data_IF_507042540499
#
_entry.id   IF_507042540499
#
_cell.length_a   1.000
_cell.length_b   1.000
_cell.length_c   1.000
_cell.angle_alpha   90.00
_cell.angle_beta   90.00
_cell.angle_gamma   90.00
#
_symmetry.space_group_name_H-M   'P 1'
#
loop_
_entity.id
_entity.type
_entity.pdbx_description
1 polymer ?
#
# COMPACT_ATOMS: atom_id res chain seq x y z
N UNK A 1 1.45 5.92 -14.56
CA UNK A 1 2.08 5.32 -13.02
C UNK A 1 2.86 3.83 -12.82
N UNK A 2 3.20 3.25 -14.15
CA UNK A 2 4.29 1.73 -14.44
C UNK A 2 5.47 2.57 -13.79
N UNK A 3 5.89 3.79 -14.22
CA UNK A 3 7.05 4.23 -14.23
C UNK A 3 7.66 4.22 -12.74
N UNK A 4 6.60 4.92 -11.84
CA UNK A 4 6.67 4.89 -10.04
C UNK A 4 6.73 3.94 -9.53
N UNK A 5 5.71 2.47 -10.30
CA UNK A 5 6.00 1.69 -9.25
C UNK A 5 7.31 1.13 -9.87
N UNK A 6 8.11 0.83 -10.99
CA UNK A 6 9.34 0.26 -11.32
C UNK A 6 9.98 0.65 -10.20
N UNK A 7 10.37 2.03 -10.08
CA UNK A 7 11.38 2.76 -9.67
C UNK A 7 10.86 2.49 -7.67
N UNK A 8 9.80 1.87 -7.49
CA UNK A 8 9.53 1.16 -5.89
C UNK A 8 9.94 0.02 -5.76
N UNK A 9 9.49 -0.96 -6.75
CA UNK A 9 9.91 -2.38 -6.89
C UNK A 9 11.62 -2.49 -7.25
N UNK A 10 12.01 -1.23 -7.71
CA UNK A 10 13.63 -1.89 -7.57
C UNK A 10 14.34 -1.17 -6.13
N UNK A 11 13.74 -0.36 -5.50
CA UNK A 11 14.10 0.22 -4.16
C UNK A 11 13.73 -1.28 -3.32
N UNK A 12 12.49 -1.57 -3.42
CA UNK A 12 11.96 -2.61 -2.50
C UNK A 12 13.27 -3.93 -2.87
N UNK A 13 13.38 -4.12 -3.59
CA UNK A 13 14.33 -5.53 -4.00
C UNK A 13 15.61 -5.54 -3.40
N UNK A 14 16.23 -4.13 -3.52
CA UNK A 14 17.28 -4.08 -2.48
C UNK A 14 17.61 -4.63 -1.52
N UNK A 15 18.91 -4.85 -1.10
CA UNK A 15 19.10 -5.72 0.03
C UNK A 15 19.55 -4.25 1.04
N UNK A 16 19.80 -2.72 0.71
CA UNK A 16 19.77 -1.75 1.83
C UNK A 16 18.49 -1.38 2.44
N UNK A 17 18.32 -1.27 3.17
CA UNK A 17 17.50 -0.65 4.49
C UNK A 17 17.33 0.78 3.96
N UNK A 18 18.09 1.69 3.60
CA UNK A 18 17.79 2.73 3.17
C UNK A 18 16.85 2.70 1.81
N UNK A 19 17.32 1.93 1.01
CA UNK A 19 16.65 1.86 -0.75
C UNK A 19 15.22 1.54 0.02
N UNK A 20 15.12 0.35 0.89
CA UNK A 20 13.78 -0.59 1.27
C UNK A 20 12.72 0.43 1.74
N UNK A 21 13.24 1.17 2.46
CA UNK A 21 12.68 2.75 3.09
C UNK A 21 12.13 3.49 2.40
N UNK A 22 13.18 3.97 1.32
CA UNK A 22 12.77 4.72 0.03
C UNK A 22 11.51 4.10 -1.26
N UNK A 23 11.69 2.95 -1.38
CA UNK A 23 10.72 2.22 -1.68
C UNK A 23 9.49 2.23 -1.10
N UNK A 24 9.42 2.10 0.39
CA UNK A 24 8.07 1.95 1.02
C UNK A 24 7.26 3.30 0.77
N UNK A 25 8.28 4.48 0.81
CA UNK A 25 7.84 5.59 1.14
C UNK A 25 6.70 5.73 -0.20
N UNK A 26 7.57 5.00 -1.36
CA UNK A 26 7.67 5.95 -2.93
C UNK A 26 5.70 5.18 -3.02
N UNK A 27 5.63 3.61 -2.67
CA UNK A 27 4.16 3.42 -2.33
C UNK A 27 3.51 3.74 -1.57
N UNK A 28 4.01 4.18 -0.46
CA UNK A 28 2.65 4.97 0.42
C UNK A 28 2.46 6.33 0.08
N UNK A 29 3.34 7.11 -0.80
CA UNK A 29 2.87 8.55 -1.17
C UNK A 29 2.10 8.40 -2.80
N UNK A 30 2.30 7.32 -3.39
CA UNK A 30 1.34 6.91 -4.56
C UNK A 30 -0.36 6.57 -3.66
N UNK A 31 -0.28 5.78 -2.73
CA UNK A 31 -1.28 5.29 -2.18
C UNK A 31 -2.17 6.41 -1.91
N UNK A 32 -1.22 7.13 -1.21
CA UNK A 32 -2.05 8.67 -0.42
C UNK A 32 -2.54 9.70 -1.97
N UNK A 33 -1.74 9.72 -2.68
CA UNK A 33 -1.97 10.28 -3.95
C UNK A 33 -3.47 9.81 -4.53
N UNK A 34 -3.52 8.41 -5.05
CA UNK A 34 -4.90 7.93 -4.69
C UNK A 34 -6.09 7.77 -4.18
N UNK A 35 -6.17 7.81 -3.01
CA UNK A 35 -6.74 7.92 -2.24
C UNK A 35 -7.32 9.67 -1.54
N UNK A 36 -6.27 10.61 -2.15
CA UNK A 36 -6.40 12.03 -1.32
C UNK A 36 -6.38 12.74 -2.68
N UNK A 37 -6.37 12.66 -3.91
CA UNK A 37 -6.23 12.99 -5.23
C UNK A 37 -8.08 13.77 -5.35
N UNK A 38 -7.69 15.02 -4.96
CA UNK A 38 -9.18 15.41 -5.25
C UNK A 38 -10.03 15.59 -6.59
N UNK A 39 -11.54 15.50 -6.57
CA UNK A 39 -12.59 15.11 -7.79
C UNK A 39 -11.92 17.11 -8.27
N UNK A 40 -11.65 16.83 -9.89
CA UNK A 40 -11.35 18.10 -10.24
C UNK A 40 -12.24 19.23 -10.22
N UNK A 41 -13.37 19.22 -9.79
CA UNK A 41 -13.87 20.11 -9.14
C UNK A 41 -13.51 21.40 -8.15
N UNK A 42 -12.50 20.89 -7.03
CA UNK A 42 -11.68 22.14 -6.51
C UNK A 42 -10.56 22.72 -7.06
N UNK A 43 -10.03 22.61 -8.55
CA UNK A 43 -9.28 23.35 -8.65
C UNK A 43 -8.89 25.05 -8.77
N UNK A 44 -10.19 25.40 -8.66
CA UNK A 44 -10.53 26.73 -8.92
C UNK A 44 -10.19 27.40 -7.27
N UNK A 45 -9.68 27.15 -6.74
CA UNK A 45 -9.53 27.62 -5.06
C UNK A 45 -8.67 27.47 -4.60
N UNK A 46 -7.33 27.16 -5.34
CA UNK A 46 -5.90 26.78 -4.66
C UNK A 46 -5.21 28.13 -4.90
N UNK A 47 -5.79 29.65 -4.22
CA UNK A 47 -5.48 30.47 -4.87
C UNK A 47 -5.28 31.71 -3.91
N UNK A 48 -5.44 30.46 -1.93
CA UNK A 48 -5.53 32.08 -1.31
C UNK A 48 -4.59 31.23 -0.14
N UNK A 49 -3.39 30.86 0.20
CA UNK A 49 -2.40 30.64 1.41
C UNK A 49 -2.96 31.67 2.56
N UNK A 50 -3.52 31.08 3.33
CA UNK A 50 -3.90 31.98 4.79
C UNK A 50 -3.47 30.91 5.70
N UNK A 51 -2.13 30.75 6.56
CA UNK A 51 -2.32 30.09 7.33
C UNK A 51 -3.59 30.06 8.30
N UNK A 52 -4.30 29.44 8.30
CA UNK A 52 -5.48 29.10 9.27
C UNK A 52 -5.60 27.92 10.23
N UNK A 53 -4.86 28.27 11.42
CA UNK A 53 -4.79 26.95 12.37
C UNK A 53 -6.07 26.09 12.67
N UNK A 54 -6.67 26.20 11.99
CA UNK A 54 -8.53 25.44 12.59
C UNK A 54 -8.96 24.36 11.34
N UNK A 55 -8.18 24.31 10.34
CA UNK A 55 -8.63 23.39 9.11
C UNK A 55 -8.69 22.01 9.62
N UNK A 56 -9.83 21.81 9.89
CA UNK A 56 -10.59 20.03 9.43
C UNK A 56 -8.98 19.37 8.56
N UNK A 57 -8.70 18.33 8.28
CA UNK A 57 -7.75 17.18 7.37
C UNK A 57 -8.98 17.25 6.01
N UNK A 58 -8.02 17.12 4.91
CA UNK A 58 -9.64 16.96 3.52
C UNK A 58 -10.64 15.91 3.90
N UNK A 59 -11.75 15.54 3.80
CA UNK A 59 -12.73 14.57 3.69
C UNK A 59 -12.09 13.46 2.74
N UNK A 60 -11.81 12.23 3.61
CA UNK A 60 -11.06 11.11 3.14
C UNK A 60 -12.34 10.87 2.45
N UNK A 61 -12.52 10.31 1.26
CA UNK A 61 -13.38 9.73 0.14
C UNK A 61 -13.46 8.25 0.36
N UNK A 62 -14.81 8.47 0.30
CA UNK A 62 -15.85 6.60 0.26
C UNK A 62 -14.98 6.26 -0.78
N UNK A 63 -14.79 4.41 -0.47
CA UNK A 63 -14.61 3.44 -1.18
C UNK A 63 -15.28 3.45 -2.56
N UNK A 64 -17.03 4.21 -2.31
CA UNK A 64 -17.41 4.12 -3.77
C UNK A 64 -17.34 5.02 -4.49
N UNK A 65 -16.61 6.51 -4.04
CA UNK A 65 -16.26 7.60 -4.98
C UNK A 65 -14.83 7.24 -5.61
N UNK A 66 -13.83 6.32 -5.09
CA UNK A 66 -12.45 6.03 -5.32
C UNK A 66 -12.90 5.12 -6.89
N UNK A 67 -13.57 4.56 -7.07
CA UNK A 67 -13.85 3.88 -8.38
C UNK A 67 -14.60 4.76 -9.96
N UNK A 68 -14.78 6.05 -9.56
CA UNK A 68 -14.72 7.14 -10.27
C UNK A 68 -13.60 7.49 -11.05
N UNK A 69 -12.09 7.41 -10.32
CA UNK A 69 -10.87 8.45 -10.26
C UNK A 69 -9.96 7.84 -11.05
N UNK A 70 -9.69 7.93 -12.77
CA UNK A 70 -8.97 7.35 -13.22
C UNK A 70 -7.74 6.82 -13.06
N UNK A 71 -6.87 7.98 -11.89
CA UNK A 71 -5.69 7.20 -11.24
C UNK A 71 -6.04 6.13 -10.69
N UNK A 72 -7.22 6.07 -9.57
CA UNK A 72 -7.35 4.67 -9.07
C UNK A 72 -7.80 3.51 -10.26
N UNK A 73 -8.50 3.38 -11.21
CA UNK A 73 -8.80 2.71 -12.00
C UNK A 73 -7.26 2.26 -13.09
N UNK A 74 -6.24 2.88 -12.90
CA UNK A 74 -5.15 2.76 -13.65
C UNK A 74 -4.37 1.79 -12.19
N UNK A 75 -4.22 2.10 -11.49
CA UNK A 75 -3.37 1.38 -10.27
C UNK A 75 -4.23 0.05 -10.14
N UNK A 76 -5.76 0.18 -10.29
CA UNK A 76 -6.41 -1.61 -10.40
C UNK A 76 -5.78 -2.46 -11.25
N UNK A 77 -5.79 -1.76 -12.35
CA UNK A 77 -5.70 -2.26 -13.45
C UNK A 77 -4.39 -3.00 -13.53
N UNK A 78 -3.12 -2.49 -13.14
CA UNK A 78 -1.66 -2.97 -12.96
C UNK A 78 -1.93 -3.76 -11.72
N UNK A 79 -2.95 -3.94 -10.30
CA UNK A 79 -2.68 -4.52 -9.87
C UNK A 79 -2.99 -6.21 -10.29
N UNK A 80 -3.66 -5.91 -11.10
CA UNK A 80 -4.45 -7.53 -11.86
C UNK A 80 -3.35 -7.75 -12.04
N UNK A 81 -2.03 -7.34 -12.72
CA UNK A 81 -0.86 -8.37 -13.65
C UNK A 81 0.22 -8.89 -12.30
N UNK A 82 0.55 -9.58 -12.37
CA UNK A 82 1.51 -10.15 -11.64
C UNK A 82 2.97 -9.30 -11.19
N UNK A 83 3.45 -8.36 -12.38
CA UNK A 83 4.22 -7.79 -12.57
C UNK A 83 4.38 -6.27 -11.77
N UNK A 84 3.01 -5.96 -11.78
CA UNK A 84 2.89 -4.62 -11.38
C UNK A 84 1.94 -5.08 -9.63
N UNK A 85 2.05 -6.18 -9.81
CA UNK A 85 1.07 -6.38 -8.37
C UNK A 85 2.09 -5.70 -6.93
N UNK A 86 1.45 -4.70 -6.16
CA UNK A 86 2.49 -4.14 -5.02
C UNK A 86 2.44 -4.95 -3.92
N UNK A 87 1.62 -5.66 -3.54
CA UNK A 87 0.58 -6.63 -2.31
C UNK A 87 1.90 -7.55 -2.93
N UNK A 88 2.21 -8.63 -3.72
CA UNK A 88 2.97 -9.53 -3.75
C UNK A 88 4.33 -8.94 -3.78
N UNK A 89 5.08 -7.63 -4.32
CA UNK A 89 6.74 -7.24 -4.09
C UNK A 89 6.69 -6.77 -2.65
N UNK A 90 5.64 -6.25 -2.20
CA UNK A 90 5.69 -6.62 -0.32
C UNK A 90 5.82 -7.52 0.38
N UNK A 91 5.12 -8.50 -0.14
CA UNK A 91 5.10 -9.25 0.69
C UNK A 91 6.91 -10.43 0.72
N UNK A 92 7.70 -10.31 -0.27
CA UNK A 92 8.52 -10.44 -1.31
C UNK A 92 9.59 -9.77 -0.04
N UNK A 93 9.45 -7.88 0.09
CA UNK A 93 10.26 -7.72 0.36
C UNK A 93 10.13 -8.10 2.21
N UNK A 94 8.95 -8.11 2.89
CA UNK A 94 8.76 -8.88 4.08
C UNK A 94 9.48 -9.94 4.60
N UNK A 95 9.12 -10.90 3.86
CA UNK A 95 9.78 -12.22 3.99
C UNK A 95 11.57 -12.00 4.23
N UNK A 96 11.98 -10.88 3.26
CA UNK A 96 13.65 -10.81 3.27
C UNK A 96 13.82 -9.56 4.28
N UNK A 97 13.12 -9.18 5.20
CA UNK A 97 12.95 -8.67 6.13
C UNK A 97 12.94 -9.29 7.15
N UNK A 98 12.27 -10.05 7.99
CA UNK A 98 11.96 -11.36 8.47
C UNK A 98 13.53 -12.31 8.53
N UNK A 99 13.65 -12.88 7.26
CA UNK A 99 14.76 -13.57 7.32
C UNK A 99 16.38 -13.01 7.77
N UNK A 100 15.90 -11.47 8.26
CA UNK A 100 17.44 -10.53 8.90
C UNK A 100 16.62 -10.31 10.26
N UNK A 101 15.80 -11.05 10.98
CA UNK A 101 15.21 -10.25 12.35
C UNK A 101 16.78 -10.38 13.55
N UNK A 102 17.44 -10.64 13.80
CA UNK A 102 18.83 -10.63 14.39
C UNK A 102 18.74 -9.42 15.31
N UNK A 103 18.76 -7.97 14.38
CA UNK A 103 19.42 -6.44 14.55
C UNK A 103 18.45 -5.65 15.27
N UNK A 104 16.51 -5.73 15.23
CA UNK A 104 15.76 -5.22 15.36
C UNK A 104 15.77 -3.72 14.93
N UNK A 105 16.85 -3.66 13.48
CA UNK A 105 16.42 -2.64 12.94
C UNK A 105 15.56 -2.58 12.05
N UNK A 106 15.01 -3.40 12.02
CA UNK A 106 14.18 -4.20 10.53
C UNK A 106 12.93 -3.60 10.86
N UNK A 107 12.47 -3.87 12.53
CA UNK A 107 11.20 -3.89 12.92
C UNK A 107 10.37 -2.67 12.57
N UNK A 108 10.77 -1.30 12.00
CA UNK A 108 9.84 -0.36 11.47
C UNK A 108 9.48 -0.48 10.37
N UNK A 109 10.51 -1.01 9.67
CA UNK A 109 10.25 -1.39 7.82
C UNK A 109 9.35 -2.64 7.52
N UNK A 110 9.63 -3.53 8.51
CA UNK A 110 8.14 -4.84 9.00
C UNK A 110 6.26 -4.05 8.98
N UNK A 111 6.70 -2.84 10.10
CA UNK A 111 5.37 -2.45 10.05
C UNK A 111 4.62 -1.63 9.35
N UNK A 112 5.66 -0.53 8.84
CA UNK A 112 5.16 -0.21 7.96
C UNK A 112 5.04 -0.79 6.40
N UNK A 113 5.63 -1.81 5.89
CA UNK A 113 5.27 -2.68 4.92
C UNK A 113 4.32 -3.81 5.16
N UNK A 114 3.66 -4.48 6.53
CA UNK A 114 2.17 -4.66 7.07
C UNK A 114 1.39 -3.48 6.57
N UNK A 115 1.53 -2.52 7.31
CA UNK A 115 0.51 -1.12 6.81
C UNK A 115 0.02 -1.14 5.45
N UNK A 116 1.34 -0.55 4.30
CA UNK A 116 0.81 -0.70 3.63
C UNK A 116 0.33 -2.19 2.17
N UNK A 117 0.72 -3.27 2.59
CA UNK A 117 -0.02 -4.53 2.14
C UNK A 117 -1.57 -4.44 3.10
N UNK A 118 -2.08 -4.02 4.21
CA UNK A 118 -3.33 -3.87 4.54
C UNK A 118 -3.97 -2.60 3.86
N UNK A 119 -3.35 -1.85 3.45
CA UNK A 119 -3.94 -0.85 2.39
C UNK A 119 -4.21 -1.41 1.40
N UNK A 120 -3.47 -1.89 0.74
CA UNK A 120 -3.19 -2.07 -0.32
C UNK A 120 -4.44 -3.63 -0.86
N UNK A 121 -4.89 -4.47 0.27
CA UNK A 121 -5.52 -5.49 0.55
C UNK A 121 -6.95 -5.22 0.39
N UNK A 122 -7.20 -3.96 0.90
CA UNK A 122 -8.29 -3.44 1.31
C UNK A 122 -8.49 -2.20 -0.10
N UNK A 123 -7.93 -1.73 -0.89
CA UNK A 123 -8.26 -1.05 -2.10
C UNK A 123 -8.26 -2.28 -3.61
N UNK A 124 -7.75 -3.72 -3.28
CA UNK A 124 -7.76 -4.31 -4.87
C UNK A 124 -7.64 -5.29 -4.05
N UNK A 125 -9.57 -5.87 -3.37
CA UNK A 125 -10.15 -7.17 -3.00
C UNK A 125 -8.79 -8.31 -3.94
N UNK A 126 -9.13 -8.36 -5.32
CA UNK A 126 -8.82 -9.70 -5.17
C UNK A 126 -6.94 -10.13 -4.94
N UNK A 127 -6.67 -8.73 -4.80
CA UNK A 127 -5.34 -9.38 -4.08
C UNK A 127 -4.94 -10.44 -2.91
N UNK A 128 -6.06 -10.35 -2.29
CA UNK A 128 -6.42 -10.90 -1.29
C UNK A 128 -6.40 -12.28 -1.43
N UNK A 129 -7.02 -12.82 -2.70
CA UNK A 129 -7.21 -14.50 -3.08
C UNK A 129 -5.62 -14.76 -3.42
N UNK A 130 -4.80 -13.58 -3.49
CA UNK A 130 -3.49 -13.90 -3.87
C UNK A 130 -2.79 -14.73 -2.48
N UNK A 131 -3.11 -13.75 -1.78
CA UNK A 131 -2.61 -13.72 -0.57
C UNK A 131 -2.82 -15.45 0.48
N UNK A 132 -4.39 -15.62 0.33
CA UNK A 132 -4.63 -16.96 0.35
C UNK A 132 -3.73 -18.15 0.30
N UNK A 133 -2.97 -18.01 -0.87
CA UNK A 133 -2.20 -19.00 -1.51
C UNK A 133 -1.06 -19.65 -0.38
N UNK A 134 -0.72 -21.16 -0.28
CA UNK A 134 0.00 -21.41 0.59
C UNK A 134 1.53 -20.83 0.74
N UNK A 135 2.29 -20.25 -0.44
CA UNK A 135 3.51 -19.72 -0.62
C UNK A 135 3.43 -18.19 0.41
N UNK A 136 2.62 -17.57 0.51
CA UNK A 136 2.19 -16.35 1.34
C UNK A 136 1.78 -16.36 2.87
N UNK A 137 0.91 -17.52 2.88
CA UNK A 137 0.73 -18.06 3.82
C UNK A 137 1.62 -18.49 5.00
N UNK A 138 3.00 -18.60 4.48
CA UNK A 138 4.27 -19.04 5.77
C UNK A 138 4.40 -17.87 5.99
N UNK A 139 4.81 -16.47 5.39
CA UNK A 139 5.09 -15.22 5.84
C UNK A 139 4.38 -14.92 6.92
N UNK A 140 2.74 -15.06 6.65
CA UNK A 140 1.76 -14.61 7.83
C UNK A 140 1.77 -15.74 9.08
N UNK A 141 2.50 -16.92 8.96
CA UNK A 141 2.53 -18.05 9.96
C UNK A 141 4.21 -17.52 10.96
N UNK A 142 4.73 -16.85 10.46
CA UNK A 142 6.36 -16.59 10.33
C UNK A 142 6.07 -15.42 11.42
N UNK A 143 5.05 -14.28 10.90
CA UNK A 143 4.65 -12.87 11.82
C UNK A 143 3.53 -12.88 13.49
N UNK A 144 3.47 -14.71 13.33
CA UNK A 144 2.24 -14.79 14.08
C UNK A 144 1.05 -14.06 13.71
N UNK A 145 0.64 -13.60 12.39
CA UNK A 145 -0.38 -13.65 11.76
C UNK A 145 -1.02 -14.66 11.89
N UNK A 146 -2.23 -15.00 12.64
CA UNK A 146 -3.12 -16.33 12.41
C UNK A 146 -3.85 -16.46 11.62
N UNK A 147 -3.66 -17.57 10.52
CA UNK A 147 -4.82 -17.48 9.43
C UNK A 147 -5.97 -17.44 9.91
N UNK A 148 -6.71 -17.34 10.68
CA UNK A 148 -7.47 -17.09 11.09
C UNK A 148 -8.34 -15.89 11.95
N UNK A 149 -7.84 -15.01 10.95
CA UNK A 149 -8.76 -13.57 10.92
C UNK A 149 -9.41 -13.88 9.92
N UNK A 150 -10.81 -14.22 10.38
CA UNK A 150 -12.05 -14.92 9.66
C UNK A 150 -12.36 -13.52 8.77
N UNK A 151 -12.31 -14.08 7.81
CA UNK A 151 -13.22 -12.81 6.79
C UNK A 151 -14.44 -12.77 6.44
N UNK A 152 -15.24 -13.17 7.87
CA UNK A 152 -16.89 -13.09 8.14
C UNK A 152 -17.19 -12.28 8.98
N UNK A 153 -16.14 -10.99 9.23
CA UNK A 153 -17.03 -10.07 9.72
C UNK A 153 -17.07 -8.80 8.93
N UNK A 154 -17.15 -8.41 7.75
CA UNK A 154 -16.78 -7.59 6.48
C UNK A 154 -18.32 -7.84 6.12
N UNK A 155 -19.12 -8.49 6.04
CA UNK A 155 -20.71 -8.61 5.12
C UNK A 155 -21.50 -7.44 6.09
N UNK A 156 -21.63 -6.56 5.12
CA UNK A 156 -23.19 -5.75 5.72
C UNK A 156 -22.49 -4.72 4.95
#
# INVERSE_FOLDING_TARGET
MEALLSLSFDNLSSYDQTKIRKGLRQVEGLLAQICLSASPKSSAEKRRSVIDPGREPPPKKALNELGGDPAFREFFQLQEGFEWNVALRLVNCLDRLLGKINDGQNDLLIIQALGLIQGILLLHPPSRTLFSREIYMNVGISLGLSPFMSLSSFEC
#
